data_IF_533520925496
#
_entry.id   IF_533520925496
#
_cell.length_a   1.000
_cell.length_b   1.000
_cell.length_c   1.000
_cell.angle_alpha   90.00
_cell.angle_beta   90.00
_cell.angle_gamma   90.00
#
_symmetry.space_group_name_H-M   'P 1'
#
loop_
_entity.id
_entity.type
_entity.pdbx_description
1 polymer ?
#
# COMPACT_ATOMS: atom_id res chain seq x y z
N UNK A 1 7.61 -6.15 5.64
CA UNK A 1 8.51 -7.32 5.36
C UNK A 1 7.45 -8.81 4.83
N UNK A 2 7.64 -8.87 4.03
CA UNK A 2 7.08 -10.67 2.92
C UNK A 2 7.86 -11.62 3.77
N UNK A 3 7.60 -12.16 4.37
CA UNK A 3 8.40 -13.22 5.23
C UNK A 3 10.03 -12.75 5.08
N UNK A 4 10.69 -13.38 4.58
CA UNK A 4 12.62 -13.10 4.84
C UNK A 4 12.34 -12.20 3.50
N UNK A 5 11.57 -11.64 2.73
CA UNK A 5 11.35 -10.22 1.39
C UNK A 5 11.68 -9.09 1.96
N UNK A 6 12.13 -8.18 1.91
CA UNK A 6 12.25 -6.60 2.19
C UNK A 6 10.83 -6.19 1.10
N UNK A 7 10.43 -5.31 1.80
CA UNK A 7 9.44 -4.35 0.80
C UNK A 7 9.74 -3.09 1.17
N UNK A 8 9.90 -2.05 0.59
CA UNK A 8 10.10 -0.69 1.55
C UNK A 8 9.21 0.40 0.85
N UNK A 9 8.55 1.33 1.49
CA UNK A 9 8.02 2.59 0.94
C UNK A 9 8.47 3.02 -0.12
N UNK A 10 8.11 3.27 -1.22
CA UNK A 10 8.59 3.89 -2.92
C UNK A 10 8.87 2.15 -3.55
N UNK A 11 8.50 1.34 -2.97
CA UNK A 11 8.60 0.09 -3.74
C UNK A 11 7.53 -0.06 -4.61
N UNK A 12 7.62 -0.15 -5.83
CA UNK A 12 6.58 -0.59 -7.21
C UNK A 12 5.44 -1.88 -7.19
N UNK A 13 4.38 -1.86 -7.03
CA UNK A 13 2.92 -3.13 -7.02
C UNK A 13 3.62 -4.41 -7.50
N UNK A 14 3.81 -4.15 -8.73
CA UNK A 14 5.18 -5.19 -9.57
C UNK A 14 6.04 -5.83 -9.05
N UNK A 15 6.75 -4.90 -8.44
CA UNK A 15 8.20 -5.12 -7.15
C UNK A 15 7.60 -5.80 -6.38
N UNK A 16 6.24 -5.25 -5.64
CA UNK A 16 5.75 -5.91 -4.46
C UNK A 16 5.54 -7.54 -5.21
N UNK A 17 4.74 -7.73 -5.58
CA UNK A 17 4.49 -9.16 -5.98
C UNK A 17 5.05 -9.99 -6.36
N UNK A 18 6.16 -9.40 -7.30
CA UNK A 18 7.17 -10.50 -7.62
C UNK A 18 8.24 -10.86 -6.50
N UNK A 19 8.23 -9.87 -5.05
CA UNK A 19 9.19 -10.57 -4.02
C UNK A 19 7.73 -11.23 -3.04
N UNK A 20 6.31 -10.60 -3.02
CA UNK A 20 5.04 -11.01 -1.61
C UNK A 20 4.61 -12.43 -2.49
N UNK A 21 4.49 -12.52 -3.86
CA UNK A 21 3.20 -12.97 -4.42
C UNK A 21 2.16 -12.45 -4.39
N UNK A 22 0.69 -12.73 -4.65
CA UNK A 22 -0.34 -12.30 -4.58
C UNK A 22 -0.80 -12.08 -3.34
N UNK A 23 -1.76 -11.26 -3.30
CA UNK A 23 -2.62 -10.80 -1.75
C UNK A 23 -3.35 -12.04 -1.55
N UNK A 24 -3.67 -12.29 -0.21
CA UNK A 24 -4.71 -12.87 0.03
C UNK A 24 -5.94 -12.07 -0.31
N UNK A 25 -5.66 -10.96 -0.19
CA UNK A 25 -7.18 -9.79 -0.29
C UNK A 25 -6.73 -8.48 -0.68
N UNK A 26 -7.61 -7.62 -2.20
CA UNK A 26 -6.82 -6.72 -2.45
C UNK A 26 -8.25 -5.91 -2.68
N UNK A 27 -8.16 -4.81 -2.46
CA UNK A 27 -9.17 -3.23 -3.11
C UNK A 27 -8.55 -2.22 -3.06
N UNK A 28 -9.31 -1.36 -3.75
CA UNK A 28 -8.73 -0.49 -4.58
C UNK A 28 -10.23 0.51 -4.94
N UNK A 29 -9.63 1.64 -4.93
CA UNK A 29 -10.94 2.98 -4.98
C UNK A 29 -10.08 4.22 -5.35
N UNK A 30 -11.08 4.95 -6.09
CA UNK A 30 -10.26 6.75 -6.30
C UNK A 30 -10.72 7.41 -5.31
N UNK A 31 -9.47 8.21 -4.83
CA UNK A 31 -9.54 8.76 -3.23
C UNK A 31 -9.01 10.59 -4.20
N UNK A 32 -8.89 11.60 -3.57
CA UNK A 32 -8.21 12.67 -3.97
C UNK A 32 -7.51 13.12 -2.47
N UNK A 33 -6.42 13.23 -3.27
CA UNK A 33 -5.00 14.15 -1.99
C UNK A 33 -5.22 15.27 -2.91
N UNK A 34 -4.98 15.95 -0.75
CA UNK A 34 -4.76 17.47 -1.21
C UNK A 34 -3.48 17.86 -0.02
N UNK A 35 -2.89 18.69 -1.48
CA UNK A 35 -1.78 18.94 -1.00
C UNK A 35 -1.83 20.76 -0.43
N UNK A 36 -1.33 21.12 0.67
CA UNK A 36 -1.14 22.75 0.83
C UNK A 36 -2.61 23.41 0.95
N UNK A 37 -3.21 22.62 1.63
CA UNK A 37 -4.74 22.43 2.36
C UNK A 37 -5.10 23.57 3.13
N UNK A 38 -5.80 24.91 3.04
CA UNK A 38 -5.94 25.77 3.24
C UNK A 38 -4.98 27.20 2.94
N UNK A 39 -4.45 26.76 1.58
CA UNK A 39 -3.22 27.99 0.96
C UNK A 39 -3.89 28.15 0.13
N UNK A 40 -3.35 29.49 -0.73
CA UNK A 40 -3.33 29.94 -2.23
C UNK A 40 -2.88 28.91 -3.16
N UNK A 41 -2.09 27.84 -2.96
CA UNK A 41 -1.14 27.10 -3.28
C UNK A 41 -2.02 25.53 -2.66
N UNK A 42 -3.25 25.40 -2.43
CA UNK A 42 -4.17 24.08 -2.88
C UNK A 42 -4.25 23.64 -3.58
N UNK A 43 -3.73 22.10 -4.00
CA UNK A 43 -3.95 21.38 -4.93
C UNK A 43 -4.69 19.85 -4.58
N UNK A 44 -5.54 20.03 -5.76
CA UNK A 44 -5.90 18.36 -5.70
C UNK A 44 -5.96 17.72 -7.07
N UNK A 45 -5.68 16.57 -6.34
CA UNK A 45 -5.19 15.48 -7.40
C UNK A 45 -6.21 14.00 -6.79
N UNK A 46 -6.57 13.82 -8.29
CA UNK A 46 -7.42 11.89 -8.46
C UNK A 46 -5.94 11.17 -7.97
N UNK A 47 -6.19 10.27 -7.39
CA UNK A 47 -5.06 9.45 -7.01
C UNK A 47 -5.97 7.78 -6.86
N UNK A 48 -5.23 6.97 -7.37
CA UNK A 48 -5.83 5.52 -7.00
C UNK A 48 -5.50 4.81 -5.93
N UNK A 49 -6.25 4.63 -4.95
CA UNK A 49 -5.68 3.99 -3.74
C UNK A 49 -5.62 2.53 -3.83
N UNK A 50 -5.16 1.76 -3.17
CA UNK A 50 -4.87 0.03 -3.31
C UNK A 50 -4.37 -0.33 -1.42
N UNK A 51 -5.45 -1.05 -1.54
CA UNK A 51 -5.18 -1.98 -0.12
C UNK A 51 -5.08 -3.40 -0.10
N UNK A 52 -3.79 -4.23 -0.10
CA UNK A 52 -3.11 -5.63 -0.23
C UNK A 52 -3.54 -5.85 1.38
N UNK A 53 -3.83 -7.51 1.60
CA UNK A 53 -3.54 -7.55 3.12
C UNK A 53 -2.40 -9.20 2.48
N UNK A 54 -1.74 -9.48 3.10
CA UNK A 54 -0.94 -10.65 3.21
C UNK A 54 -1.14 -11.56 4.08
N UNK A 55 -1.78 -12.57 4.29
CA UNK A 55 -1.48 -13.80 5.47
C UNK A 55 -1.16 -14.69 5.35
N UNK A 56 -0.02 -14.60 6.44
CA UNK A 56 0.36 -15.79 6.06
C UNK A 56 0.76 -16.95 7.38
N UNK A 57 -0.37 -17.35 7.74
CA UNK A 57 -1.01 -18.38 8.50
C UNK A 57 -0.79 -17.82 10.07
N UNK A 58 -1.63 -18.61 10.65
CA UNK A 58 -1.78 -18.32 12.45
C UNK A 58 -0.89 -18.02 13.03
N UNK A 59 0.43 -18.55 13.27
CA UNK A 59 1.40 -18.23 13.13
C UNK A 59 2.75 -16.92 13.18
N UNK A 60 1.79 -16.44 12.29
CA UNK A 60 2.37 -14.93 12.04
C UNK A 60 1.28 -13.80 11.86
N UNK A 61 1.65 -12.87 12.28
CA UNK A 61 0.63 -11.58 12.17
C UNK A 61 0.54 -11.39 10.14
N UNK A 62 -0.78 -10.78 10.32
CA UNK A 62 -1.05 -10.05 8.88
C UNK A 62 -0.14 -8.91 8.60
N UNK A 63 -0.40 -8.83 7.29
CA UNK A 63 0.41 -7.65 6.58
C UNK A 63 -0.55 -6.92 5.72
N UNK A 64 -0.58 -5.82 6.11
CA UNK A 64 -1.58 -4.65 5.41
C UNK A 64 -0.44 -3.80 4.44
N UNK A 65 -0.23 -3.79 3.73
CA UNK A 65 -0.19 -2.65 2.65
C UNK A 65 -0.91 -1.62 1.75
N UNK A 66 -0.49 -0.09 1.60
CA UNK A 66 -1.41 0.84 1.01
C UNK A 66 -0.36 1.19 0.10
N UNK A 67 -1.40 1.66 -1.04
CA UNK A 67 -0.69 1.71 -2.14
C UNK A 67 -1.38 3.23 -3.04
N UNK A 68 -0.34 4.33 -3.16
CA UNK A 68 -0.69 5.43 -4.12
C UNK A 68 -0.48 5.41 -5.30
N UNK A 69 -1.35 5.18 -6.41
CA UNK A 69 -0.62 5.07 -8.18
C UNK A 69 -0.19 3.84 -8.08
N UNK A 70 -0.25 3.09 -7.13
CA UNK A 70 0.80 1.71 -7.53
C UNK A 70 2.39 1.99 -6.87
N UNK A 71 2.22 2.80 -5.64
CA UNK A 71 3.50 2.74 -5.08
C UNK A 71 3.41 2.35 -3.99
N UNK A 72 3.92 1.68 -3.24
CA UNK A 72 3.90 1.67 -1.74
C UNK A 72 4.00 2.63 -1.07
N UNK A 73 2.75 3.48 -0.21
CA UNK A 73 2.61 4.28 0.43
C UNK A 73 3.10 3.82 1.70
N UNK A 74 2.53 2.81 2.62
CA UNK A 74 2.71 2.52 3.57
C UNK A 74 2.85 0.69 3.68
N UNK A 75 3.41 0.54 4.94
CA UNK A 75 2.84 -0.78 5.86
C UNK A 75 2.88 -1.34 7.34
N UNK A 76 1.83 -1.99 7.40
CA UNK A 76 1.00 -2.26 8.89
C UNK A 76 1.81 -3.69 8.77
N UNK A 77 1.85 -4.07 10.06
CA UNK A 77 1.38 -5.40 10.91
C UNK A 77 -0.07 -5.12 11.13
N UNK A 78 -0.38 -6.20 11.46
CA UNK A 78 -2.02 -6.23 12.09
C UNK A 78 -1.95 -7.58 12.95
N UNK A 79 -2.54 -7.30 14.71
CA UNK A 79 -1.74 -8.20 15.65
C UNK A 79 -2.74 -7.81 16.53
#
# INVERSE_FOLDING_TARGET
RCGNRLVDEGDRDFRVRERCGEPFWSESWLGVDVSNRGSAYEQQREVEWSVWYYNFGPRALMLRLIFEDGVLHSSETLG
#
